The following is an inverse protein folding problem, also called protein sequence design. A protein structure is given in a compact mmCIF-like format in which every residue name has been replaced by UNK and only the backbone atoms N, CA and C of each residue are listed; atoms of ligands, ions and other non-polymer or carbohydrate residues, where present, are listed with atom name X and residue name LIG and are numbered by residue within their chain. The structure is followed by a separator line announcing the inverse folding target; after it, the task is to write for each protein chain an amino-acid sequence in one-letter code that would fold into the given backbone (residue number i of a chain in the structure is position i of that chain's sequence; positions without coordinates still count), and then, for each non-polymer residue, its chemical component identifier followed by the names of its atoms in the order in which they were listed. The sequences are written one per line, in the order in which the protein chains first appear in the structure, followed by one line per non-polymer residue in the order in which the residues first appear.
data_IF_611668067508
#
_entry.id   IF_611668067508
#
_cell.length_a   1.000
_cell.length_b   1.000
_cell.length_c   1.000
_cell.angle_alpha   90.00
_cell.angle_beta   90.00
_cell.angle_gamma   90.00
#
_symmetry.space_group_name_H-M   'P 1'
#
loop_
_entity.id
_entity.type
_entity.pdbx_description
1 polymer ?
#
# COMPACT_ATOMS: atom_id res chain seq x y z
N UNK A 1 -3.06 -15.87 -7.61
CA UNK A 1 -3.70 -16.03 -6.46
C UNK A 1 -2.98 -15.56 -5.07
N UNK A 2 -3.63 -15.07 -4.45
CA UNK A 2 -3.00 -14.27 -3.33
C UNK A 2 -3.19 -14.94 -1.81
N UNK A 3 -2.58 -14.84 -1.11
CA UNK A 3 -2.55 -15.55 0.48
C UNK A 3 -2.33 -14.99 1.43
N UNK A 4 -3.11 -14.38 2.24
CA UNK A 4 -2.74 -14.09 3.63
C UNK A 4 -2.89 -14.70 4.68
N UNK A 5 -1.76 -14.79 5.32
CA UNK A 5 -1.15 -15.44 6.66
C UNK A 5 -1.46 -14.28 7.62
N UNK A 6 -2.62 -14.91 8.60
CA UNK A 6 -2.93 -13.54 9.55
C UNK A 6 -2.06 -14.19 11.41
N UNK A 7 -1.30 -13.70 11.47
CA UNK A 7 -0.17 -13.48 12.53
C UNK A 7 -0.68 -12.25 13.74
N UNK A 8 -0.43 -13.29 14.96
CA UNK A 8 -0.91 -12.77 16.41
C UNK A 8 1.04 -12.29 16.63
N UNK A 9 0.60 -11.16 17.21
CA UNK A 9 1.35 -10.39 17.89
C UNK A 9 1.42 -10.91 19.47
N UNK A 10 2.50 -11.33 19.63
CA UNK A 10 3.22 -11.61 20.49
C UNK A 10 2.40 -12.27 22.20
N UNK A 11 2.90 -12.76 22.79
CA UNK A 11 2.34 -12.96 24.08
C UNK A 11 3.25 -13.37 24.85
N UNK A 12 3.85 -13.02 26.43
CA UNK A 12 4.72 -13.14 27.23
C UNK A 12 5.66 -11.82 27.22
N UNK A 13 5.81 -11.32 27.86
CA UNK A 13 6.92 -10.24 28.53
C UNK A 13 7.15 -8.71 27.89
N UNK A 14 6.33 -8.19 26.58
CA UNK A 14 5.88 -6.77 26.29
C UNK A 14 4.57 -6.56 26.59
N UNK A 15 4.48 -5.32 27.16
CA UNK A 15 2.74 -4.63 26.97
C UNK A 15 2.58 -4.30 25.72
N UNK A 16 2.38 -5.25 24.98
CA UNK A 16 1.85 -5.20 23.92
C UNK A 16 0.19 -6.52 24.09
N UNK A 17 -0.73 -5.77 23.75
CA UNK A 17 -1.77 -6.46 24.36
C UNK A 17 -2.12 -8.12 23.27
N UNK A 18 -3.34 -8.97 24.01
CA UNK A 18 -3.83 -9.67 23.09
C UNK A 18 -4.90 -9.34 21.84
N UNK A 19 -5.00 -9.66 20.88
CA UNK A 19 -5.53 -9.47 19.65
C UNK A 19 -7.33 -8.70 20.11
N UNK A 20 -7.33 -7.59 19.76
CA UNK A 20 -8.49 -6.60 20.17
C UNK A 20 -9.33 -7.61 19.51
N UNK A 21 -9.64 -7.66 18.13
CA UNK A 21 -10.22 -7.96 16.90
C UNK A 21 -10.24 -9.47 16.96
N UNK A 22 -10.95 -10.13 16.57
CA UNK A 22 -11.23 -11.63 16.03
C UNK A 22 -10.40 -11.28 14.51
N UNK A 23 -9.81 -12.36 13.71
CA UNK A 23 -9.10 -13.21 12.72
C UNK A 23 -9.83 -12.90 11.68
N UNK A 24 -11.64 -12.69 11.60
CA UNK A 24 -12.85 -12.29 10.40
C UNK A 24 -12.45 -10.93 10.68
N UNK A 25 -12.69 -9.84 11.35
CA UNK A 25 -12.36 -8.51 11.45
C UNK A 25 -11.55 -8.14 10.91
N UNK A 26 -10.06 -8.50 11.00
CA UNK A 26 -9.03 -8.39 10.21
C UNK A 26 -9.13 -8.29 9.01
N UNK A 27 -9.74 -9.79 8.71
CA UNK A 27 -9.55 -9.70 7.07
C UNK A 27 -10.51 -9.06 6.81
N UNK A 28 -11.72 -8.39 6.80
CA UNK A 28 -12.72 -7.34 6.25
C UNK A 28 -12.80 -6.23 6.87
N UNK A 29 -11.28 -5.79 7.55
CA UNK A 29 -10.81 -4.42 7.35
C UNK A 29 -9.60 -4.68 6.23
N UNK A 30 -9.00 -5.38 5.31
CA UNK A 30 -8.03 -5.95 4.75
C UNK A 30 -8.22 -5.98 3.22
N UNK A 31 -9.32 -6.56 3.33
CA UNK A 31 -9.66 -7.87 1.65
C UNK A 31 -10.86 -7.14 0.97
N UNK A 32 -11.61 -7.02 1.28
CA UNK A 32 -12.83 -6.63 0.30
C UNK A 32 -12.87 -5.16 -0.06
N UNK A 33 -12.93 -3.97 0.58
CA UNK A 33 -12.50 -2.89 -0.04
C UNK A 33 -11.01 -2.52 -1.09
N UNK A 34 -9.76 -3.33 -0.65
CA UNK A 34 -8.98 -3.75 -1.31
C UNK A 34 -8.93 -4.37 -2.61
N UNK A 35 -10.04 -5.20 -2.60
CA UNK A 35 -10.60 -6.20 -3.96
C UNK A 35 -10.62 -5.46 -4.60
N UNK A 36 -12.01 -4.99 -4.03
CA UNK A 36 -13.06 -4.04 -5.33
C UNK A 36 -12.17 -3.02 -5.75
N UNK A 37 -11.12 -2.33 -4.95
CA UNK A 37 -10.70 -0.84 -5.54
C UNK A 37 -9.56 -1.52 -6.48
N UNK A 38 -8.86 -2.80 -6.64
CA UNK A 38 -8.29 -2.60 -7.75
C UNK A 38 -9.01 -3.46 -9.04
N UNK A 39 -10.44 -3.99 -8.48
CA UNK A 39 -11.27 -4.38 -9.75
C UNK A 39 -11.49 -3.13 -10.38
N UNK A 40 -12.02 -1.88 -9.55
CA UNK A 40 -12.37 -1.01 -10.13
C UNK A 40 -11.73 0.33 -10.88
N UNK A 41 -10.05 0.11 -10.31
CA UNK A 41 -9.24 0.80 -10.45
C UNK A 41 -9.07 0.73 -11.94
N UNK A 42 -8.46 -1.22 -11.94
CA UNK A 42 -8.14 -1.08 -13.20
C UNK A 42 -8.83 -1.18 -14.61
N UNK A 43 -10.44 -0.89 -13.63
CA UNK A 43 -11.26 -1.80 -15.42
C UNK A 43 -11.78 -3.05 -15.27
N UNK A 44 -12.10 -4.08 -14.46
CA UNK A 44 -12.14 -5.30 -14.65
C UNK A 44 -11.05 -6.09 -15.03
N UNK A 45 -9.68 -5.56 -14.94
CA UNK A 45 -8.46 -5.97 -15.88
C UNK A 45 -7.55 -6.92 -14.57
N UNK A 46 -7.81 -6.38 -13.81
CA UNK A 46 -7.42 -7.18 -12.34
C UNK A 46 -8.30 -7.44 -11.32
N UNK A 47 -8.08 -8.84 -11.03
CA UNK A 47 -8.34 -9.14 -9.71
C UNK A 47 -8.13 -9.81 -8.44
N UNK A 48 -8.27 -9.24 -7.58
CA UNK A 48 -7.44 -9.47 -6.16
C UNK A 48 -8.21 -10.53 -5.42
N UNK A 49 -7.45 -11.94 -5.93
CA UNK A 49 -8.07 -13.50 -5.52
C UNK A 49 -7.56 -13.33 -4.01
N UNK A 50 -8.20 -12.87 -3.13
CA UNK A 50 -7.20 -13.59 -1.99
C UNK A 50 -7.87 -14.40 -0.91
N UNK A 51 -7.44 -15.76 -0.73
CA UNK A 51 -7.23 -16.97 0.44
C UNK A 51 -6.66 -16.09 1.81
N UNK A 52 -7.53 -16.08 2.76
CA UNK A 52 -7.10 -16.09 4.38
C UNK A 52 -7.42 -17.04 4.93
N UNK A 53 -6.14 -17.31 5.70
CA UNK A 53 -6.52 -18.20 6.94
C UNK A 53 -7.24 -17.41 8.07
N UNK A 54 -8.38 -18.08 7.75
CA UNK A 54 -9.07 -17.30 9.71
C UNK A 54 -9.25 -17.66 10.64
N UNK A 55 -9.07 -19.09 10.56
CA UNK A 55 -9.22 -20.03 12.05
C UNK A 55 -8.66 -19.80 13.03
N UNK A 56 -7.43 -18.82 13.12
CA UNK A 56 -7.31 -18.58 14.11
C UNK A 56 -5.72 -17.68 14.05
N UNK A 57 -5.22 -16.70 14.67
CA UNK A 57 -4.13 -16.03 15.09
C UNK A 57 -2.45 -16.98 15.35
N UNK A 58 -1.73 -16.68 14.48
CA UNK A 58 -0.23 -17.74 14.98
C UNK A 58 0.56 -16.96 15.35
N UNK A 59 1.28 -17.25 16.27
CA UNK A 59 2.06 -16.96 17.62
C UNK A 59 3.41 -17.03 17.07
N UNK A 60 4.29 -15.80 17.07
CA UNK A 60 5.48 -15.77 16.60
C UNK A 60 6.58 -16.22 17.13
N UNK A 61 7.65 -16.75 17.13
CA UNK A 61 8.21 -17.83 18.45
C UNK A 61 9.37 -16.76 18.96
N UNK A 62 9.78 -15.72 18.47
CA UNK A 62 10.75 -14.42 19.13
C UNK A 62 9.56 -13.14 19.74
N UNK A 63 10.33 -12.43 20.45
CA UNK A 63 9.45 -10.63 20.51
C UNK A 63 9.40 -9.46 19.57
N UNK A 64 8.94 -8.99 19.64
CA UNK A 64 8.83 -7.88 18.57
C UNK A 64 9.86 -6.74 18.68
N UNK A 65 11.02 -6.97 20.00
CA UNK A 65 11.67 -6.24 20.48
C UNK A 65 12.90 -7.38 19.60
N UNK A 66 13.18 -8.29 19.58
CA UNK A 66 13.83 -9.40 19.06
C UNK A 66 14.19 -9.42 17.81
N UNK A 67 13.13 -8.87 17.13
CA UNK A 67 12.88 -8.50 15.86
C UNK A 67 12.91 -7.35 14.89
N UNK A 68 13.63 -6.76 16.28
CA UNK A 68 13.65 -4.85 15.51
C UNK A 68 12.36 -4.17 15.35
N UNK A 69 10.99 -4.46 15.50
CA UNK A 69 10.03 -3.74 14.84
C UNK A 69 10.06 -2.22 15.30
N UNK A 70 10.53 -1.70 15.79
CA UNK A 70 10.64 -0.06 16.42
C UNK A 70 11.77 -0.03 15.73
N UNK A 71 12.79 -0.33 15.07
CA UNK A 71 13.78 -0.11 13.93
C UNK A 71 13.88 -0.13 12.93
N UNK A 72 12.91 -0.83 12.36
CA UNK A 72 12.69 -1.53 11.15
C UNK A 72 13.70 -2.62 10.63
N UNK A 73 13.10 -3.51 9.59
CA UNK A 73 13.67 -4.71 9.70
C UNK A 73 14.98 -4.37 8.04
N UNK A 74 16.31 -4.91 8.36
CA UNK A 74 17.26 -5.28 7.09
C UNK A 74 16.41 -6.37 6.63
N UNK A 75 16.99 -6.55 4.75
CA UNK A 75 16.32 -7.51 4.14
C UNK A 75 16.36 -8.98 5.24
N UNK A 76 17.64 -9.57 5.33
CA UNK A 76 17.67 -10.72 6.11
C UNK A 76 16.87 -11.09 7.29
N UNK A 77 16.70 -9.57 8.06
CA UNK A 77 15.58 -9.33 9.21
C UNK A 77 14.20 -9.63 9.10
N UNK A 78 13.76 -9.42 7.77
CA UNK A 78 12.57 -9.49 7.24
C UNK A 78 12.23 -10.89 6.49
N UNK A 79 13.15 -10.98 6.26
CA UNK A 79 13.11 -12.87 5.98
C UNK A 79 12.75 -13.78 6.87
N UNK A 80 13.68 -13.24 7.91
CA UNK A 80 13.96 -14.45 9.44
C UNK A 80 12.56 -14.36 9.78
N UNK A 81 11.63 -12.88 9.69
CA UNK A 81 10.64 -12.52 10.68
C UNK A 81 9.33 -13.85 9.59
N UNK A 82 9.54 -13.34 8.61
CA UNK A 82 8.65 -14.43 7.54
C UNK A 82 8.46 -15.87 7.95
N UNK A 83 10.12 -15.92 7.53
CA UNK A 83 10.42 -17.69 7.60
C UNK A 83 9.75 -17.94 8.86
N UNK A 84 9.91 -17.62 10.45
CA UNK A 84 9.28 -17.91 11.59
C UNK A 84 7.63 -17.78 11.27
N UNK A 85 7.01 -17.01 11.01
CA UNK A 85 5.71 -16.74 10.65
C UNK A 85 5.36 -17.90 9.96
N UNK A 86 5.88 -18.43 8.56
CA UNK A 86 5.51 -20.08 8.06
C UNK A 86 5.90 -20.89 8.99
N UNK A 87 6.83 -21.34 9.71
CA UNK A 87 7.02 -21.93 10.42
C UNK A 87 6.15 -22.25 11.56
N UNK A 88 5.05 -21.07 12.00
CA UNK A 88 4.12 -20.67 13.06
C UNK A 88 2.64 -21.48 12.15
N UNK A 89 2.82 -20.92 10.93
CA UNK A 89 1.37 -21.46 10.44
C UNK A 89 2.19 -23.29 10.03
N UNK A 90 2.97 -23.70 9.74
CA UNK A 90 2.96 -25.13 9.15
C UNK A 90 3.00 -26.19 10.26
N UNK A 91 3.07 -25.45 11.92
CA UNK A 91 3.02 -25.81 13.08
C UNK A 91 4.84 -26.63 12.60
N UNK A 92 5.87 -25.38 12.87
CA UNK A 92 7.27 -26.60 12.41
C UNK A 92 7.17 -27.74 11.25
N UNK A 93 6.41 -27.57 10.19
CA UNK A 93 6.50 -28.16 9.05
C UNK A 93 5.51 -29.51 9.14
N UNK A 94 4.35 -29.79 10.24
CA UNK A 94 3.47 -30.47 10.56
C UNK A 94 2.28 -30.43 9.35
N UNK A 95 2.26 -29.26 9.45
CA UNK A 95 1.07 -29.04 8.08
C UNK A 95 2.01 -28.29 7.04
N UNK A 96 1.21 -28.93 5.46
CA UNK A 96 1.62 -28.13 4.41
C UNK A 96 1.93 -26.68 3.89
N UNK A 97 2.99 -26.19 3.77
CA UNK A 97 2.96 -24.91 3.51
C UNK A 97 1.49 -24.51 1.94
N UNK A 98 1.45 -22.68 2.74
CA UNK A 98 0.61 -22.54 1.76
C UNK A 98 0.37 -22.85 0.35
N UNK A 99 -0.76 -22.71 -0.32
CA UNK A 99 -0.69 -22.27 -1.89
C UNK A 99 0.26 -21.97 -2.51
N UNK A 100 0.91 -21.96 -3.44
CA UNK A 100 2.11 -20.87 -3.86
C UNK A 100 1.22 -19.58 -4.45
N UNK A 101 1.18 -18.39 -4.48
CA UNK A 101 0.89 -17.45 -4.67
C UNK A 101 1.71 -16.14 -5.42
N UNK A 102 1.10 -15.25 -5.71
CA UNK A 102 1.96 -14.29 -6.41
C UNK A 102 2.20 -13.07 -5.52
N UNK A 103 1.92 -13.19 -4.33
CA UNK A 103 2.30 -12.10 -3.11
C UNK A 103 1.27 -13.30 -1.78
N UNK A 104 2.78 -13.20 -0.67
CA UNK A 104 2.13 -13.29 0.34
C UNK A 104 1.84 -12.19 1.36
N UNK A 105 1.27 -12.11 2.27
CA UNK A 105 0.41 -11.15 3.10
C UNK A 105 0.66 -11.70 4.30
N UNK A 106 1.31 -11.33 5.22
CA UNK A 106 1.71 -11.40 6.40
C UNK A 106 0.71 -10.08 7.33
N UNK A 107 -0.51 -10.55 8.12
CA UNK A 107 -1.23 -9.04 8.71
C UNK A 107 -0.93 -9.36 10.22
N UNK A 108 -0.46 -8.23 10.83
CA UNK A 108 -0.56 -8.34 12.34
C UNK A 108 -1.53 -7.49 12.86
N UNK A 109 -1.58 -7.96 14.06
CA UNK A 109 -3.19 -7.31 14.78
C UNK A 109 -2.82 -5.70 15.03
N UNK A 110 -3.98 -5.70 15.28
CA UNK A 110 -3.89 -3.79 15.31
C UNK A 110 -3.35 -3.27 16.62
N UNK A 111 -3.40 -4.05 17.89
CA UNK A 111 -2.79 -4.16 18.83
C UNK A 111 -0.81 -3.57 18.65
N UNK A 112 -0.44 -4.39 17.58
CA UNK A 112 0.79 -3.69 17.25
C UNK A 112 1.04 -2.37 16.99
N UNK A 113 1.77 -1.17 18.13
CA UNK A 113 1.80 -0.46 17.93
C UNK A 113 3.53 0.26 17.81
N UNK A 114 4.66 -1.33 17.40
CA UNK A 114 5.67 -1.31 16.96
C UNK A 114 6.60 -0.94 15.98
N UNK A 115 5.82 -1.65 15.15
CA UNK A 115 6.30 -1.57 13.44
C UNK A 115 5.13 -0.79 13.07
N UNK A 116 5.26 0.39 12.74
CA UNK A 116 4.74 1.42 12.65
C UNK A 116 3.90 1.64 11.13
N UNK A 117 4.92 0.85 10.17
CA UNK A 117 4.63 1.00 8.87
C UNK A 117 5.30 -0.24 7.96
N UNK A 118 3.92 -0.83 7.00
CA UNK A 118 4.21 -2.17 6.55
C UNK A 118 5.28 -2.29 5.41
N UNK A 119 6.08 -3.14 5.11
CA UNK A 119 7.22 -3.90 4.62
C UNK A 119 7.03 -4.50 3.52
N UNK A 120 7.52 -4.32 2.19
CA UNK A 120 7.06 -5.32 1.09
C UNK A 120 8.66 -5.67 0.70
N UNK A 121 8.77 -7.11 0.91
CA UNK A 121 9.94 -7.82 0.17
C UNK A 121 10.73 -7.28 -1.11
N UNK A 122 11.55 -6.92 -1.65
CA UNK A 122 12.26 -7.62 -2.91
C UNK A 122 12.50 -8.65 -3.25
N UNK A 123 12.71 -10.08 -2.44
CA UNK A 123 12.88 -11.07 -2.28
C UNK A 123 11.55 -12.34 -2.54
N UNK A 124 11.99 -13.39 -3.13
CA UNK A 124 10.66 -13.97 -2.70
C UNK A 124 10.92 -15.62 -2.28
N UNK A 125 9.93 -15.79 -1.40
CA UNK A 125 9.60 -16.88 -0.64
C UNK A 125 9.30 -18.36 -0.29
N UNK A 126 10.27 -18.97 0.03
CA UNK A 126 10.31 -20.36 0.06
C UNK A 126 9.82 -21.27 1.74
N UNK A 127 8.98 -21.81 1.88
CA UNK A 127 9.14 -22.52 3.06
C UNK A 127 10.37 -23.37 3.15
N UNK A 128 10.78 -23.79 4.82
CA UNK A 128 11.57 -24.55 5.00
C UNK A 128 12.10 -25.63 4.31
N UNK A 129 10.85 -26.36 3.02
CA UNK A 129 11.04 -27.51 2.70
C UNK A 129 11.22 -27.23 1.03
N UNK A 130 11.74 -25.91 1.09
CA UNK A 130 12.23 -25.26 -0.29
C UNK A 130 10.70 -25.35 -1.22
N UNK A 131 9.75 -25.64 -1.04
CA UNK A 131 8.37 -25.37 -1.80
C UNK A 131 8.27 -23.53 -2.12
N UNK A 132 8.26 -23.13 -3.10
CA UNK A 132 7.84 -22.08 -3.26
C UNK A 132 6.62 -21.26 -2.65
N UNK A 133 6.35 -20.03 -1.89
CA UNK A 133 5.36 -19.91 -1.20
C UNK A 133 4.65 -18.49 -1.68
N UNK A 134 5.71 -17.65 -2.40
CA UNK A 134 5.18 -16.32 -2.96
C UNK A 134 6.73 -15.77 -3.41
N UNK A 135 6.60 -15.18 -4.93
CA UNK A 135 7.55 -14.02 -5.63
C UNK A 135 7.69 -13.04 -4.51
N UNK A 136 6.69 -12.29 -3.62
CA UNK A 136 6.80 -11.47 -2.90
C UNK A 136 6.20 -11.48 -1.86
N UNK A 137 6.28 -10.71 -0.44
CA UNK A 137 5.52 -10.97 0.32
C UNK A 137 5.54 -9.59 0.98
N UNK A 138 4.39 -9.47 1.45
CA UNK A 138 4.22 -7.66 2.47
C UNK A 138 3.64 -8.13 3.91
N UNK A 139 4.55 -7.58 4.85
CA UNK A 139 4.49 -7.61 6.15
C UNK A 139 3.44 -6.52 6.84
N UNK A 140 2.31 -6.40 7.71
CA UNK A 140 1.71 -4.86 7.09
C UNK A 140 2.22 -4.66 9.12
N UNK A 141 2.41 -3.14 9.09
CA UNK A 141 2.69 -2.73 10.13
C UNK A 141 1.69 -2.33 10.71
N UNK A 142 1.50 -1.17 11.52
CA UNK A 142 0.35 -0.33 12.34
C UNK A 142 -0.80 0.63 11.10
N UNK A 143 0.53 0.71 10.36
CA UNK A 143 -0.29 1.98 9.11
C UNK A 143 -1.74 1.92 8.60
N UNK A 144 -2.39 0.52 8.50
CA UNK A 144 -3.43 0.25 8.45
C UNK A 144 -4.46 0.52 9.77
N UNK A 145 -4.11 0.58 10.50
CA UNK A 145 -4.95 0.50 11.65
C UNK A 145 -4.83 2.14 12.36
N UNK A 146 -3.90 2.58 12.49
CA UNK A 146 -3.92 4.04 13.66
C UNK A 146 -2.96 5.37 13.05
N UNK A 147 -2.51 5.36 11.87
CA UNK A 147 -1.86 6.77 11.32
C UNK A 147 -3.10 6.95 10.21
N UNK A 148 -3.37 6.31 8.94
CA UNK A 148 -3.90 7.11 7.56
C UNK A 148 -5.12 5.98 7.48
N UNK A 149 -5.35 5.19 7.90
CA UNK A 149 -6.67 4.40 7.08
C UNK A 149 -6.19 4.52 5.59
N UNK A 150 -6.65 3.45 4.78
CA UNK A 150 -6.63 3.74 3.55
C UNK A 150 -8.07 4.99 3.29
N UNK A 151 -7.44 5.52 2.34
CA UNK A 151 -8.59 6.80 1.43
C UNK A 151 -8.57 6.36 0.12
N UNK A 152 -9.49 5.71 -0.11
CA UNK A 152 -9.72 5.48 -1.00
C UNK A 152 -11.00 6.09 -1.81
N UNK A 153 -10.82 7.23 -2.69
CA UNK A 153 -11.95 8.27 -3.62
C UNK A 153 -12.09 8.31 -4.93
N UNK A 154 -13.42 7.56 -5.23
CA UNK A 154 -13.86 7.96 -7.02
C UNK A 154 -13.82 9.16 -6.91
N UNK A 155 -13.08 9.55 -8.08
CA UNK A 155 -12.95 10.78 -8.79
C UNK A 155 -13.93 10.70 -10.06
N UNK A 156 -15.04 11.63 -9.72
CA UNK A 156 -15.63 12.26 -11.09
C UNK A 156 -14.83 12.68 -12.00
N UNK A 157 -14.62 12.44 -13.37
CA UNK A 157 -14.06 13.07 -14.47
C UNK A 157 -14.69 14.83 -14.50
N UNK A 158 -13.70 16.05 -14.26
CA UNK A 158 -14.24 17.00 -14.31
C UNK A 158 -15.72 18.08 -14.86
N UNK A 159 -15.10 16.81 -16.29
CA UNK A 159 -16.72 17.01 -17.36
C UNK A 159 -17.67 16.52 -17.34
N UNK A 160 -17.88 15.80 -16.17
CA UNK A 160 -19.30 15.42 -15.78
C UNK A 160 -19.65 15.79 -14.53
N UNK A 161 -21.18 16.27 -14.23
CA UNK A 161 -21.97 16.38 -13.34
C UNK A 161 -21.82 15.47 -12.35
N UNK A 162 -21.90 16.74 -10.93
CA UNK A 162 -21.56 15.89 -9.88
C UNK A 162 -20.72 14.90 -9.07
N UNK A 163 -20.63 14.65 -7.78
CA UNK A 163 -19.20 13.41 -7.81
C UNK A 163 -18.59 14.25 -7.40
N UNK A 164 -17.29 13.76 -6.52
CA UNK A 164 -15.99 14.75 -6.31
C UNK A 164 -15.37 14.66 -7.91
N UNK A 165 -14.40 16.14 -7.82
CA UNK A 165 -13.92 16.37 -8.60
C UNK A 165 -12.52 16.33 -8.64
N UNK A 166 -12.11 16.53 -7.45
CA UNK A 166 -10.33 16.51 -6.92
C UNK A 166 -10.57 15.56 -5.58
N UNK A 167 -9.54 15.27 -5.29
CA UNK A 167 -9.11 15.58 -4.02
C UNK A 167 -7.66 16.18 -3.91
N UNK A 168 -7.77 16.64 -2.47
CA UNK A 168 -6.52 17.95 -1.98
C UNK A 168 -5.70 17.19 -0.56
N UNK A 169 -4.97 16.76 -1.29
CA UNK A 169 -3.87 16.69 0.21
C UNK A 169 -3.02 17.73 0.41
N UNK A 170 -3.60 18.07 1.52
CA UNK A 170 -2.32 19.44 2.04
C UNK A 170 -1.45 19.06 2.32
N UNK A 171 0.16 19.37 2.04
CA UNK A 171 1.47 19.14 3.07
C UNK A 171 1.69 20.29 3.81
N UNK A 172 0.78 21.17 4.08
CA UNK A 172 1.37 22.17 4.89
C UNK A 172 0.06 23.70 4.80
N UNK A 173 0.03 24.45 5.33
CA UNK A 173 -0.76 25.85 4.98
C UNK A 173 -0.26 26.31 3.96
N UNK A 174 0.38 26.14 3.25
CA UNK A 174 0.69 27.01 1.82
C UNK A 174 0.98 25.99 0.60
N UNK A 175 0.86 24.38 0.75
CA UNK A 175 1.17 23.89 -0.37
C UNK A 175 0.41 22.54 0.05
N UNK A 176 -0.08 22.06 -1.20
CA UNK A 176 -0.92 20.74 -1.47
C UNK A 176 -0.70 19.84 -2.37
N UNK A 177 -1.04 18.83 -2.92
CA UNK A 177 -1.48 17.94 -3.81
C UNK A 177 -2.29 17.43 -4.40
N UNK A 178 -2.61 18.05 -5.35
CA UNK A 178 -4.29 17.54 -6.31
C UNK A 178 -4.15 16.45 -7.25
N UNK A 179 -4.96 15.88 -7.18
CA UNK A 179 -5.64 14.84 -7.49
C UNK A 179 -6.62 14.99 -8.64
N UNK A 180 -6.74 15.02 -9.58
CA UNK A 180 -7.76 15.10 -10.99
C UNK A 180 -7.87 13.86 -11.55
N UNK A 181 -9.44 13.42 -12.17
CA UNK A 181 -9.82 12.34 -12.96
C UNK A 181 -10.01 13.36 -14.11
N UNK A 182 -9.41 13.14 -15.49
CA UNK A 182 -9.30 14.29 -16.62
C UNK A 182 -9.84 13.18 -17.68
N UNK A 183 -10.57 13.07 -18.66
CA UNK A 183 -11.18 12.37 -19.60
C UNK A 183 -11.96 12.89 -21.16
N UNK A 184 -11.52 12.37 -22.38
CA UNK A 184 -12.02 12.96 -23.35
C UNK A 184 -13.36 12.84 -23.93
N UNK A 185 -14.04 14.24 -22.74
CA UNK A 185 -15.12 14.52 -22.97
C UNK A 185 -15.12 15.96 -22.44
N UNK A 186 -16.35 17.12 -23.42
CA UNK A 186 -16.71 18.00 -23.22
C UNK A 186 -15.00 18.96 -23.66
N UNK A 187 -14.80 19.95 -22.71
CA UNK A 187 -13.49 20.79 -23.18
C UNK A 187 -12.32 19.95 -23.17
N UNK A 188 -12.24 18.62 -22.43
CA UNK A 188 -10.77 17.71 -23.31
C UNK A 188 -10.96 16.70 -24.16
N UNK A 189 -12.32 17.15 -24.67
CA UNK A 189 -12.75 15.75 -25.57
C UNK A 189 -11.48 15.66 -26.79
N UNK A 190 -10.42 16.13 -26.94
CA UNK A 190 -9.22 16.27 -27.23
C UNK A 190 -8.13 15.72 -26.76
N UNK A 191 -7.74 15.38 -25.32
CA UNK A 191 -6.95 14.89 -24.39
C UNK A 191 -6.31 13.71 -25.53
N UNK A 192 -4.98 13.97 -25.47
CA UNK A 192 -4.48 12.74 -26.15
C UNK A 192 -3.97 11.39 -25.04
N UNK A 193 -4.24 11.34 -24.03
CA UNK A 193 -4.29 10.88 -22.50
C UNK A 193 -4.68 11.10 -21.69
N UNK A 194 -6.21 10.58 -21.69
CA UNK A 194 -7.02 10.65 -20.29
C UNK A 194 -6.46 9.96 -19.30
N UNK A 195 -6.96 10.41 -17.69
CA UNK A 195 -6.01 9.81 -16.71
C UNK A 195 -6.19 10.36 -15.78
N UNK A 196 -5.85 10.13 -14.52
CA UNK A 196 -5.54 10.77 -13.29
C UNK A 196 -4.38 11.66 -13.21
N UNK A 197 -4.38 13.15 -13.55
CA UNK A 197 -3.42 14.42 -13.34
C UNK A 197 -3.41 14.85 -11.56
N UNK A 198 -2.14 14.57 -11.56
CA UNK A 198 -1.70 15.16 -10.50
C UNK A 198 -0.65 16.25 -10.67
N UNK A 199 -1.15 17.87 -9.80
CA UNK A 199 0.01 18.51 -9.50
C UNK A 199 -0.12 19.23 -8.21
N UNK A 200 0.79 19.95 -7.82
CA UNK A 200 0.92 20.72 -6.40
C UNK A 200 0.16 21.95 -6.82
N UNK A 201 0.06 22.56 -5.75
CA UNK A 201 0.09 23.63 -5.86
C UNK A 201 0.77 24.51 -4.08
N UNK A 202 1.46 25.72 -4.58
CA UNK A 202 2.10 26.90 -3.86
C UNK A 202 1.43 28.27 -3.65
N UNK A 203 1.00 28.25 -2.91
CA UNK A 203 0.41 29.31 -2.54
C UNK A 203 1.10 30.94 -2.22
N UNK A 204 2.72 30.27 -1.93
CA UNK A 204 3.65 31.18 -1.54
C UNK A 204 4.68 31.89 -2.85
N UNK A 205 4.12 30.92 -3.98
CA UNK A 205 4.91 31.60 -5.38
C UNK A 205 3.76 32.58 -6.11
N UNK A 206 4.38 33.12 -6.82
CA UNK A 206 3.12 34.21 -7.89
C UNK A 206 2.40 32.85 -9.43
N UNK A 207 1.72 32.97 -9.87
CA UNK A 207 0.99 32.51 -10.80
C UNK A 207 2.63 32.25 -12.08
N UNK A 208 3.00 33.00 -12.61
CA UNK A 208 3.93 32.37 -13.07
C UNK A 208 5.39 31.85 -12.55
N UNK A 209 5.44 31.21 -11.73
CA UNK A 209 6.94 31.20 -11.17
C UNK A 209 6.59 29.71 -10.63
N UNK A 210 5.61 28.86 -10.95
CA UNK A 210 4.96 27.71 -10.75
C UNK A 210 4.31 27.71 -9.25
N UNK A 211 3.03 28.34 -8.99
CA UNK A 211 2.30 28.25 -8.14
C UNK A 211 1.45 26.62 -8.11
N UNK A 212 1.40 26.61 -9.65
CA UNK A 212 0.92 25.10 -9.75
C UNK A 212 1.78 24.74 -10.89
N UNK A 213 2.58 22.95 -10.36
CA UNK A 213 3.29 22.54 -11.31
C UNK A 213 2.70 21.05 -11.39
N UNK A 214 2.29 20.31 -12.63
CA UNK A 214 1.98 19.24 -13.35
C UNK A 214 3.37 18.39 -12.72
N UNK A 215 2.60 17.27 -12.21
CA UNK A 215 3.63 15.77 -12.12
C UNK A 215 3.39 15.08 -13.30
N UNK A 216 4.68 15.24 -14.02
CA UNK A 216 4.93 14.34 -15.09
C UNK A 216 5.43 12.79 -15.34
N UNK A 217 4.08 12.63 -15.41
CA UNK A 217 3.99 10.77 -15.02
C UNK A 217 4.77 9.87 -16.40
N UNK A 218 5.32 10.50 -17.27
CA UNK A 218 6.09 10.02 -18.61
C UNK A 218 6.70 10.64 -19.06
N UNK A 219 8.02 10.82 -18.11
CA UNK A 219 8.81 11.36 -18.08
C UNK A 219 9.99 11.37 -19.93
N UNK A 220 10.22 12.30 -20.47
CA UNK A 220 10.85 12.08 -21.95
C UNK A 220 9.57 11.46 -22.83
N UNK A 221 8.69 11.59 -22.57
CA UNK A 221 7.70 11.66 -23.82
C UNK A 221 7.21 12.96 -24.04
N UNK A 222 7.15 12.79 -25.35
CA UNK A 222 6.67 13.94 -26.01
C UNK A 222 5.54 14.44 -25.62
N UNK A 223 4.95 14.31 -24.55
CA UNK A 223 3.61 14.14 -23.99
C UNK A 223 2.13 13.94 -25.13
N UNK A 224 1.63 15.36 -25.75
CA UNK A 224 0.26 15.28 -26.68
C UNK A 224 0.96 15.47 -28.01
N UNK A 225 2.51 16.13 -28.33
CA UNK A 225 2.74 16.52 -29.38
C UNK A 225 3.93 17.61 -28.77
N UNK A 226 4.64 17.81 -29.88
CA UNK A 226 6.36 18.15 -29.94
C UNK A 226 7.02 19.39 -28.48
N UNK A 227 6.25 19.90 -28.28
CA UNK A 227 6.84 21.05 -26.70
C UNK A 227 5.98 20.40 -25.58
N UNK A 228 6.96 20.34 -24.20
CA UNK A 228 7.00 20.21 -23.64
C UNK A 228 6.82 21.02 -22.55
N UNK A 229 6.10 21.35 -21.45
CA UNK A 229 6.19 22.39 -20.66
C UNK A 229 5.97 21.98 -18.84
N UNK A 230 6.14 20.52 -18.96
CA UNK A 230 6.29 19.54 -17.72
C UNK A 230 7.69 19.18 -16.78
N UNK A 231 7.70 19.26 -15.78
CA UNK A 231 9.04 19.02 -14.71
C UNK A 231 8.90 17.95 -14.30
N UNK A 232 10.17 17.14 -14.31
CA UNK A 232 10.31 15.81 -13.91
C UNK A 232 10.33 15.46 -12.81
N UNK A 233 9.86 14.09 -12.67
CA UNK A 233 9.47 13.19 -11.57
C UNK A 233 10.47 13.37 -10.34
N UNK A 234 11.78 13.51 -11.27
CA UNK A 234 12.83 12.99 -9.65
C UNK A 234 12.73 14.01 -9.05
N UNK A 235 12.11 15.45 -8.93
CA UNK A 235 12.13 16.86 -8.11
C UNK A 235 11.19 16.35 -7.59
N UNK A 236 10.02 15.80 -7.63
CA UNK A 236 9.09 15.71 -6.67
C UNK A 236 9.32 14.65 -5.56
N UNK A 237 10.05 13.22 -5.66
CA UNK A 237 10.08 12.35 -4.88
C UNK A 237 10.83 13.04 -3.56
N UNK A 238 12.07 13.50 -4.10
CA UNK A 238 12.64 14.74 -3.11
C UNK A 238 12.29 15.48 -1.96
N UNK A 239 10.83 15.99 -2.65
CA UNK A 239 10.16 17.54 -1.92
C UNK A 239 8.84 16.16 -1.17
N UNK A 240 8.80 15.02 -1.30
CA UNK A 240 7.20 14.38 -0.76
C UNK A 240 8.05 13.31 0.03
N UNK A 241 8.89 12.93 0.36
CA UNK A 241 9.21 11.67 1.22
C UNK A 241 9.23 11.68 2.56
N UNK A 242 9.30 13.29 3.13
CA UNK A 242 8.70 13.58 4.48
C UNK A 242 7.45 13.65 5.07
N UNK A 243 6.37 14.10 3.66
CA UNK A 243 5.02 13.77 3.91
C UNK A 243 4.65 12.07 3.91
N UNK A 244 5.05 11.46 4.15
CA UNK A 244 4.40 10.02 3.73
C UNK A 244 4.93 8.93 5.47
#
# INVERSE_FOLDING_TARGET
MLTLVLDMGFQVNCISGTASESVEELRDLLVPDAAKWYQTASYGQLELNITADTTKFYRMPKSAASYKWEEGFSAEQHLSYIQDALDAYTNNGARPPPAETDILYIATTRNNDKMTRSLGSSFSVSARNGKLVSRRAVTFGADPYISWGYKAHTLTPVEVEGGVKAIVVAKNDTSALVVEARVAKGVDRNICAPGVLLYTVDTTLATSEGSIKVLDVTPGSNGCGDANGAVERQDFVDEWEEVV
#
